data_IF_780078945832
#
_entry.id   IF_780078945832
#
_cell.length_a   1.000
_cell.length_b   1.000
_cell.length_c   1.000
_cell.angle_alpha   90.00
_cell.angle_beta   90.00
_cell.angle_gamma   90.00
#
_symmetry.space_group_name_H-M   'P 1'
#
loop_
_entity.id
_entity.type
_entity.pdbx_description
1 polymer ?
#
# COMPACT_ATOMS: atom_id res chain seq x y z
N UNK A 1 -15.51 -36.64 41.53
CA UNK A 1 -14.35 -35.76 40.17
C UNK A 1 -14.28 -34.42 41.01
N UNK A 2 -12.58 -34.52 41.82
CA UNK A 2 -12.13 -32.95 42.16
C UNK A 2 -11.32 -32.33 40.94
N UNK A 3 -12.19 -31.07 40.75
CA UNK A 3 -11.77 -30.11 39.64
C UNK A 3 -10.19 -29.52 41.06
N UNK A 4 -9.11 -29.91 40.43
CA UNK A 4 -7.99 -28.68 40.72
C UNK A 4 -8.07 -27.40 40.56
N UNK A 5 -9.11 -26.56 40.53
CA UNK A 5 -8.62 -25.20 40.11
C UNK A 5 -6.98 -25.05 40.14
N UNK A 6 -6.50 -24.94 39.02
CA UNK A 6 -4.75 -24.40 39.06
C UNK A 6 -5.00 -23.09 39.52
N UNK A 7 -4.05 -23.12 40.39
CA UNK A 7 -4.00 -21.28 41.26
C UNK A 7 -2.67 -21.09 39.91
N UNK A 8 -3.48 -19.78 39.32
CA UNK A 8 -2.19 -19.19 38.37
C UNK A 8 -1.46 -18.23 39.27
N UNK A 9 -0.58 -18.03 39.41
CA UNK A 9 0.58 -16.55 39.51
C UNK A 9 -0.53 -15.28 39.41
N UNK A 10 0.20 -14.55 39.52
CA UNK A 10 -0.43 -12.88 39.03
C UNK A 10 0.43 -13.01 38.33
N UNK A 11 1.20 -13.01 37.92
CA UNK A 11 1.93 -12.83 36.32
C UNK A 11 1.09 -13.65 35.08
N UNK A 12 1.24 -14.66 35.12
CA UNK A 12 0.10 -15.87 34.63
C UNK A 12 -1.58 -15.06 34.35
N UNK A 13 -1.97 -14.49 35.35
CA UNK A 13 -3.12 -13.74 35.24
C UNK A 13 -2.96 -12.63 34.47
N UNK A 14 -2.27 -11.86 35.10
CA UNK A 14 -2.03 -10.90 34.67
C UNK A 14 -1.74 -10.63 32.75
N UNK A 15 -0.91 -11.85 32.24
CA UNK A 15 -0.44 -11.99 30.75
C UNK A 15 -1.43 -12.59 29.86
N UNK A 16 -2.63 -13.10 30.71
CA UNK A 16 -3.91 -13.83 30.12
C UNK A 16 -4.86 -12.45 30.00
N UNK A 17 -5.13 -11.61 31.28
CA UNK A 17 -6.02 -10.33 31.02
C UNK A 17 -5.19 -9.65 29.89
N UNK A 18 -4.05 -9.16 29.57
CA UNK A 18 -3.53 -8.75 28.66
C UNK A 18 -3.88 -9.41 27.18
N UNK A 19 -3.68 -10.26 27.37
CA UNK A 19 -3.98 -11.51 25.88
C UNK A 19 -5.39 -11.24 25.32
N UNK A 20 -6.45 -11.27 26.37
CA UNK A 20 -8.31 -11.13 26.19
C UNK A 20 -7.96 -10.01 26.05
N UNK A 21 -7.53 -8.80 26.70
CA UNK A 21 -7.74 -6.86 26.12
C UNK A 21 -7.34 -6.89 24.91
N UNK A 22 -6.26 -7.45 24.44
CA UNK A 22 -6.15 -7.24 23.03
C UNK A 22 -6.89 -7.96 21.73
N UNK A 23 -7.37 -9.50 22.48
CA UNK A 23 -8.60 -9.82 21.87
C UNK A 23 -10.24 -9.12 21.45
N UNK A 24 -10.20 -8.75 22.57
CA UNK A 24 -11.22 -7.68 22.61
C UNK A 24 -11.50 -6.18 21.61
N UNK A 25 -9.47 -5.74 21.62
CA UNK A 25 -9.78 -5.04 20.72
C UNK A 25 -9.82 -5.36 19.45
N UNK A 26 -8.80 -6.67 19.11
CA UNK A 26 -9.08 -6.80 17.88
C UNK A 26 -10.62 -6.60 17.16
N UNK A 27 -11.33 -7.32 17.46
CA UNK A 27 -13.13 -7.57 17.64
C UNK A 27 -13.97 -6.47 17.68
N UNK A 28 -13.24 -5.52 18.19
CA UNK A 28 -14.16 -3.84 18.07
C UNK A 28 -13.24 -3.42 17.04
N UNK A 29 -12.10 -3.70 16.73
CA UNK A 29 -11.96 -2.78 15.35
C UNK A 29 -12.08 -3.73 13.70
N UNK A 30 -12.47 -5.08 14.15
CA UNK A 30 -13.26 -5.77 12.89
C UNK A 30 -14.84 -5.40 13.02
N UNK A 31 -15.18 -5.15 14.10
CA UNK A 31 -16.36 -4.65 13.95
C UNK A 31 -16.72 -3.43 13.71
N UNK A 32 -15.63 -2.15 13.60
CA UNK A 32 -15.70 -0.90 13.25
C UNK A 32 -15.70 -0.98 11.22
N UNK A 33 -14.39 -2.32 10.76
CA UNK A 33 -14.83 -1.96 9.67
C UNK A 33 -15.84 -2.91 9.27
N UNK A 34 -16.16 -3.97 9.60
CA UNK A 34 -17.93 -4.47 9.54
C UNK A 34 -18.80 -3.70 8.96
N UNK A 35 -19.01 -2.55 10.13
CA UNK A 35 -19.80 -1.48 10.05
C UNK A 35 -19.63 -0.53 9.17
N UNK A 36 -18.60 -0.09 8.64
CA UNK A 36 -17.69 0.99 7.55
C UNK A 36 -18.51 -0.13 6.34
N UNK A 37 -17.77 -1.15 6.60
CA UNK A 37 -18.23 -2.18 5.09
C UNK A 37 -20.12 -2.20 5.02
N UNK A 38 -20.54 -2.11 5.51
CA UNK A 38 -22.45 -2.24 5.45
C UNK A 38 -22.89 -0.69 5.46
N UNK A 39 -22.06 0.18 6.19
CA UNK A 39 -23.11 1.54 5.65
C UNK A 39 -22.53 2.01 4.35
N UNK A 40 -21.29 1.78 3.46
CA UNK A 40 -20.37 2.13 2.38
C UNK A 40 -20.75 1.09 1.19
N UNK A 41 -21.41 0.56 1.36
CA UNK A 41 -21.73 -0.30 -0.21
C UNK A 41 -22.49 0.76 -0.93
N UNK A 42 -23.11 1.45 -1.18
CA UNK A 42 -24.20 1.96 -1.77
C UNK A 42 -23.97 3.57 -2.42
N UNK A 43 -23.37 4.86 -1.88
CA UNK A 43 -23.14 5.78 -2.04
C UNK A 43 -21.55 6.20 -2.48
N UNK A 44 -21.47 6.52 -3.51
CA UNK A 44 -20.79 7.03 -4.20
C UNK A 44 -20.00 8.58 -4.31
N UNK A 45 -20.36 8.75 -2.83
CA UNK A 45 -19.65 10.00 -2.02
C UNK A 45 -18.32 9.91 -1.44
N UNK A 46 -17.47 10.68 -1.79
CA UNK A 46 -16.06 10.83 -0.99
C UNK A 46 -16.19 12.08 -0.12
N UNK A 47 -15.14 12.00 0.58
CA UNK A 47 -15.69 13.31 1.85
C UNK A 47 -14.15 14.45 0.91
N UNK A 48 -12.89 13.80 0.22
CA UNK A 48 -11.96 14.42 0.37
C UNK A 48 -12.29 14.68 -1.87
N UNK A 49 -12.28 15.86 -2.03
CA UNK A 49 -12.23 16.23 -2.90
C UNK A 49 -11.20 15.41 -4.27
N UNK A 50 -10.26 15.21 -3.89
CA UNK A 50 -9.27 14.52 -4.63
C UNK A 50 -9.74 13.55 -4.89
N UNK A 51 -10.27 12.66 -3.73
CA UNK A 51 -10.40 10.91 -4.31
C UNK A 51 -12.19 11.22 -5.04
N UNK A 52 -12.89 12.01 -5.23
CA UNK A 52 -13.76 12.51 -6.01
C UNK A 52 -13.37 12.36 -7.78
N UNK A 53 -12.09 12.90 -7.71
CA UNK A 53 -11.81 13.82 -9.14
C UNK A 53 -11.07 12.40 -9.17
N UNK A 54 -10.50 11.99 -8.64
CA UNK A 54 -9.64 10.64 -8.92
C UNK A 54 -10.19 9.60 -9.75
N UNK A 55 -11.66 9.61 -8.83
CA UNK A 55 -13.12 8.74 -8.74
C UNK A 55 -13.27 8.57 -10.29
N UNK A 56 -13.85 10.12 -10.93
CA UNK A 56 -14.47 10.13 -11.98
C UNK A 56 -13.16 10.26 -13.04
N UNK A 57 -11.64 10.30 -12.68
CA UNK A 57 -11.05 10.26 -14.12
C UNK A 57 -10.96 8.01 -14.09
N UNK A 58 -11.24 7.69 -13.04
CA UNK A 58 -11.46 6.38 -13.79
C UNK A 58 -12.91 6.04 -14.16
N UNK A 59 -13.84 6.67 -13.94
CA UNK A 59 -14.97 6.62 -14.41
C UNK A 59 -14.91 7.02 -16.29
N UNK A 60 -14.24 7.56 -16.18
CA UNK A 60 -13.96 8.51 -17.57
C UNK A 60 -12.90 7.53 -18.69
N UNK A 61 -11.83 6.51 -17.75
CA UNK A 61 -11.64 5.71 -18.94
C UNK A 61 -11.55 4.61 -18.58
N UNK A 62 -12.21 3.82 -18.17
CA UNK A 62 -12.72 2.21 -18.73
C UNK A 62 -14.12 2.49 -18.65
N UNK A 63 -15.07 2.28 -19.76
CA UNK A 63 -16.14 2.31 -20.16
C UNK A 63 -17.13 1.15 -19.50
N UNK A 64 -16.39 -0.14 -19.58
CA UNK A 64 -16.77 -1.59 -18.93
C UNK A 64 -16.42 -1.28 -17.28
N UNK A 65 -16.87 -1.47 -16.29
CA UNK A 65 -16.11 -1.02 -15.09
C UNK A 65 -16.44 -2.14 -14.24
N UNK A 66 -15.70 -3.14 -14.17
CA UNK A 66 -16.38 -4.46 -13.45
C UNK A 66 -15.78 -4.41 -11.83
N UNK A 67 -14.62 -3.33 -11.65
CA UNK A 67 -14.47 -2.89 -10.57
C UNK A 67 -14.80 -1.93 -9.87
N UNK A 68 -15.39 -1.19 -10.08
CA UNK A 68 -16.01 -0.20 -9.80
C UNK A 68 -16.46 0.09 -8.44
N UNK A 69 -17.15 -0.81 -7.82
CA UNK A 69 -17.54 -1.24 -6.45
C UNK A 69 -16.33 -1.38 -5.75
N UNK A 70 -15.53 -2.54 -6.08
CA UNK A 70 -14.35 -2.36 -5.50
C UNK A 70 -13.35 -1.40 -5.31
N UNK A 71 -12.93 -0.71 -6.35
CA UNK A 71 -12.38 0.75 -6.57
C UNK A 71 -12.72 1.83 -5.65
N UNK A 72 -14.50 1.70 -5.48
CA UNK A 72 -14.98 3.21 -4.69
C UNK A 72 -15.17 2.81 -3.59
N UNK A 73 -14.71 1.60 -3.41
CA UNK A 73 -14.75 0.75 -2.02
C UNK A 73 -13.63 1.00 -0.94
N UNK A 74 -12.24 0.50 -2.00
CA UNK A 74 -10.91 1.10 -1.12
C UNK A 74 -10.58 2.41 -0.76
N UNK A 75 -11.34 3.01 -2.34
CA UNK A 75 -11.05 4.82 -2.17
C UNK A 75 -11.93 5.31 -1.02
N UNK A 76 -12.67 5.03 -0.11
CA UNK A 76 -13.25 5.12 1.06
C UNK A 76 -12.91 4.78 2.23
N UNK A 77 -12.20 3.63 2.16
CA UNK A 77 -11.07 3.13 3.26
C UNK A 77 -9.85 3.86 3.24
N UNK A 78 -9.59 4.38 2.27
CA UNK A 78 -8.00 5.81 1.97
C UNK A 78 -8.32 6.96 3.24
N UNK A 79 -10.35 7.11 3.08
CA UNK A 79 -10.36 8.37 3.92
C UNK A 79 -10.59 7.61 5.42
N UNK A 80 -11.13 6.44 5.28
CA UNK A 80 -12.22 5.76 6.73
C UNK A 80 -10.79 5.55 7.53
N UNK A 81 -9.56 5.34 7.12
CA UNK A 81 -8.25 5.07 7.45
C UNK A 81 -7.39 6.10 7.36
N UNK A 82 -7.65 7.15 7.40
CA UNK A 82 -7.06 8.79 7.49
C UNK A 82 -5.39 8.26 6.60
N UNK A 83 -5.49 7.89 5.23
CA UNK A 83 -4.14 7.83 4.82
C UNK A 83 -3.46 9.33 4.62
N UNK A 84 -3.76 10.13 4.82
CA UNK A 84 -3.59 11.81 4.55
C UNK A 84 -2.36 11.79 6.03
N UNK A 85 -2.50 11.33 7.19
CA UNK A 85 -1.82 11.16 8.35
C UNK A 85 -1.19 10.03 8.12
N UNK A 86 -1.13 9.31 7.31
CA UNK A 86 -0.06 8.31 7.28
C UNK A 86 1.47 8.51 6.24
N UNK A 87 2.62 8.03 6.90
CA UNK A 87 3.74 8.05 5.64
C UNK A 87 3.47 7.05 4.74
N UNK A 88 4.07 7.30 3.71
CA UNK A 88 4.35 6.99 2.21
C UNK A 88 5.73 6.11 2.57
N UNK A 89 6.25 6.20 3.52
CA UNK A 89 7.80 5.60 3.75
C UNK A 89 7.75 5.53 5.00
N UNK A 90 7.20 4.51 5.73
CA UNK A 90 6.78 4.43 7.52
C UNK A 90 8.29 4.30 7.97
N UNK A 91 8.63 4.63 9.46
CA UNK A 91 9.79 4.91 9.62
C UNK A 91 10.38 3.70 10.03
N UNK A 92 9.14 2.92 10.38
CA UNK A 92 9.84 1.25 11.02
C UNK A 92 10.46 0.33 9.80
N UNK A 93 10.71 1.46 8.97
CA UNK A 93 11.79 0.81 7.22
C UNK A 93 12.18 1.32 6.88
N UNK A 94 12.79 2.35 8.08
CA UNK A 94 14.38 3.25 7.70
C UNK A 94 15.38 3.04 7.75
N UNK A 95 15.56 1.67 8.50
CA UNK A 95 16.84 0.79 8.69
C UNK A 95 17.35 0.24 6.93
N UNK A 96 16.24 0.01 6.51
CA UNK A 96 16.34 -0.37 4.80
C UNK A 96 16.55 0.53 3.93
N UNK A 97 16.46 2.12 4.77
CA UNK A 97 16.91 3.17 3.53
C UNK A 97 18.25 3.69 4.00
N UNK A 98 19.25 3.09 4.88
CA UNK A 98 20.77 3.68 5.46
C UNK A 98 21.43 3.90 4.20
N UNK A 99 21.23 2.88 3.13
CA UNK A 99 22.20 3.20 2.03
C UNK A 99 21.44 4.48 1.20
N UNK A 100 20.26 4.87 1.48
CA UNK A 100 19.52 5.99 0.53
C UNK A 100 18.83 6.89 1.18
N UNK A 101 19.95 7.62 2.55
CA UNK A 101 19.27 8.19 3.32
C UNK A 101 18.49 9.79 2.77
N UNK A 102 19.74 10.02 1.87
CA UNK A 102 18.85 11.45 1.44
C UNK A 102 17.81 11.19 0.39
N UNK A 103 17.33 10.16 0.10
CA UNK A 103 16.17 9.89 -0.95
C UNK A 103 15.14 9.28 0.29
N UNK A 104 15.13 8.73 1.34
CA UNK A 104 14.37 8.96 2.16
C UNK A 104 14.31 10.07 3.10
N UNK A 105 14.73 10.49 3.25
CA UNK A 105 14.32 11.88 3.82
C UNK A 105 13.87 12.91 3.30
N UNK A 106 13.71 12.78 1.58
CA UNK A 106 12.78 13.64 0.52
C UNK A 106 11.40 13.25 0.51
N UNK A 107 11.89 11.67 0.50
CA UNK A 107 10.52 10.61 0.36
C UNK A 107 9.50 10.49 1.63
N UNK A 108 9.90 10.82 2.69
CA UNK A 108 9.28 10.59 4.26
C UNK A 108 7.76 11.10 4.37
N UNK A 109 8.18 12.41 3.86
CA UNK A 109 7.32 13.84 4.37
C UNK A 109 5.82 13.55 3.59
N UNK A 110 6.01 12.61 1.89
CA UNK A 110 4.68 12.30 1.02
C UNK A 110 4.03 11.42 2.43
N UNK A 111 2.71 11.85 2.61
CA UNK A 111 1.99 10.46 2.81
C UNK A 111 1.16 9.89 1.90
N UNK A 112 0.64 8.67 2.64
CA UNK A 112 0.31 7.37 2.12
C UNK A 112 -1.18 7.82 1.14
N UNK A 113 -1.88 8.66 1.10
CA UNK A 113 -2.51 9.53 0.51
C UNK A 113 -2.28 10.08 -0.77
N UNK A 114 -1.48 10.81 -0.96
CA UNK A 114 -0.71 11.57 -1.84
C UNK A 114 -0.44 10.40 -2.84
N UNK A 115 0.49 9.63 -2.12
CA UNK A 115 1.46 8.69 -2.77
C UNK A 115 0.27 7.85 -3.72
N UNK A 116 -0.72 6.89 -3.12
CA UNK A 116 -1.35 6.15 -3.31
C UNK A 116 -2.35 6.78 -4.24
N UNK A 117 -2.81 7.94 -4.79
CA UNK A 117 -3.51 8.56 -5.36
C UNK A 117 -2.57 8.92 -6.66
N UNK A 118 -1.17 9.39 -6.57
CA UNK A 118 -0.28 9.51 -7.44
C UNK A 118 -0.23 8.21 -8.14
N UNK A 119 0.04 7.12 -7.84
CA UNK A 119 0.26 6.05 -8.60
C UNK A 119 -0.85 5.57 -9.32
N UNK A 120 -1.89 5.68 -8.91
CA UNK A 120 -3.35 5.29 -9.39
C UNK A 120 -3.35 6.00 -10.58
N UNK A 121 -3.13 7.56 -10.54
CA UNK A 121 -3.08 8.52 -11.41
C UNK A 121 -2.51 7.63 -12.62
N UNK A 122 -1.03 7.46 -12.20
CA UNK A 122 0.07 6.83 -13.05
C UNK A 122 -0.39 5.72 -14.19
N UNK A 123 -1.37 4.68 -13.26
CA UNK A 123 -2.21 3.57 -14.14
C UNK A 123 -2.82 4.06 -14.92
N UNK A 124 -3.97 5.12 -14.82
CA UNK A 124 -5.11 5.43 -15.40
C UNK A 124 -4.10 6.04 -16.73
N UNK A 125 -3.05 6.93 -16.57
CA UNK A 125 -2.55 7.71 -17.84
C UNK A 125 -1.46 6.48 -18.30
N UNK A 126 -1.98 5.68 -18.32
CA UNK A 126 -0.65 4.82 -18.72
C UNK A 126 -1.25 4.10 -20.17
N UNK A 127 -1.05 4.18 -21.15
CA UNK A 127 -0.90 4.25 -22.44
C UNK A 127 -0.27 2.86 -23.31
N UNK A 128 -1.30 1.69 -23.04
CA UNK A 128 -0.75 0.76 -23.69
C UNK A 128 -1.59 -0.13 -24.70
N UNK A 129 -1.11 -1.16 -25.40
CA UNK A 129 -2.11 -1.88 -26.38
C UNK A 129 -2.86 -3.13 -25.84
N UNK A 130 -2.88 -2.98 -24.37
CA UNK A 130 -3.37 -4.15 -23.84
C UNK A 130 -4.87 -3.86 -22.98
N UNK A 131 -5.70 -4.69 -22.74
CA UNK A 131 -7.00 -4.70 -22.81
C UNK A 131 -7.67 -4.00 -21.85
N UNK A 132 -8.79 -2.91 -22.20
CA UNK A 132 -8.73 -2.43 -20.86
C UNK A 132 -8.98 -2.94 -19.70
N UNK A 133 -9.84 -4.09 -19.54
CA UNK A 133 -9.82 -5.07 -18.24
C UNK A 133 -8.52 -5.44 -17.80
N UNK A 134 -7.52 -5.41 -18.41
CA UNK A 134 -6.72 -5.84 -17.83
C UNK A 134 -5.95 -4.48 -17.47
N UNK A 135 -5.83 -3.29 -18.02
CA UNK A 135 -5.74 -1.84 -17.37
C UNK A 135 -6.61 -1.51 -15.98
N UNK A 136 -7.74 -2.01 -15.99
CA UNK A 136 -8.54 -1.18 -14.67
C UNK A 136 -7.71 -2.38 -13.61
N UNK A 137 -7.57 -3.73 -13.98
CA UNK A 137 -7.02 -4.69 -13.15
C UNK A 137 -5.23 -4.12 -12.40
N UNK A 138 -5.17 -3.44 -13.54
CA UNK A 138 -3.48 -2.64 -12.78
C UNK A 138 -4.17 -1.21 -12.34
N UNK A 139 -5.09 -0.78 -12.37
CA UNK A 139 -5.87 0.36 -11.74
C UNK A 139 -6.09 -0.20 -9.87
N UNK A 140 -6.74 -1.37 -9.95
CA UNK A 140 -6.89 -2.13 -8.34
C UNK A 140 -5.43 -2.29 -7.78
N UNK A 141 -4.99 -2.62 -8.37
CA UNK A 141 -3.48 -2.97 -7.76
C UNK A 141 -2.57 -2.13 -7.37
N UNK A 142 -2.61 -1.08 -8.33
CA UNK A 142 -2.01 0.26 -8.24
C UNK A 142 -2.59 1.32 -6.32
N UNK A 143 -4.35 1.25 -6.40
CA UNK A 143 -4.35 1.50 -5.69
C UNK A 143 -4.41 1.31 -4.88
N UNK A 144 -4.42 -0.52 -4.83
CA UNK A 144 -4.51 -1.13 -3.19
C UNK A 144 -2.69 -1.53 -2.46
N UNK A 145 -1.98 -1.07 -3.49
CA UNK A 145 -0.43 -1.92 -3.05
C UNK A 145 0.15 -1.73 -1.56
N UNK A 146 -0.32 -0.50 -1.50
CA UNK A 146 0.29 0.43 -0.52
C UNK A 146 -0.25 0.55 1.01
N UNK A 147 -1.81 -0.04 1.17
CA UNK A 147 -2.65 -0.40 1.93
C UNK A 147 -1.62 -0.64 3.85
N UNK A 148 -0.99 -1.90 3.19
CA UNK A 148 -0.45 -2.14 4.37
C UNK A 148 0.63 -1.33 5.14
N UNK A 149 0.76 -0.45 4.64
CA UNK A 149 1.35 0.75 5.56
C UNK A 149 0.97 1.37 6.42
N UNK A 150 -0.58 1.85 6.45
CA UNK A 150 -1.50 1.84 7.12
C UNK A 150 -1.53 1.08 8.61
N UNK A 151 -1.67 1.95 9.61
CA UNK A 151 -1.51 1.13 10.90
C UNK A 151 -3.04 0.61 11.91
N UNK A 152 -3.72 1.02 11.16
CA UNK A 152 -5.38 0.68 11.31
C UNK A 152 -5.44 -0.53 10.55
N UNK A 153 -5.17 -0.66 9.48
CA UNK A 153 -5.04 -1.90 8.41
C UNK A 153 -4.28 -2.85 8.69
N UNK A 154 -2.94 -2.39 9.28
CA UNK A 154 -1.88 -3.42 9.97
C UNK A 154 -2.69 -4.43 11.20
N UNK A 155 -2.56 -3.12 11.93
CA UNK A 155 -3.68 -3.62 13.08
C UNK A 155 -4.89 -4.68 12.76
N UNK A 156 -5.45 -4.72 11.86
CA UNK A 156 -6.51 -5.67 11.55
C UNK A 156 -6.41 -6.59 11.01
N UNK A 157 -5.34 -7.12 10.22
CA UNK A 157 -5.01 -7.95 9.78
C UNK A 157 -4.02 -8.66 10.05
N UNK A 158 -2.54 -8.05 10.45
CA UNK A 158 -1.77 -8.28 10.99
C UNK A 158 -1.86 -9.53 12.25
N UNK A 159 -0.43 -10.70 11.89
CA UNK A 159 -0.63 -11.76 13.02
C UNK A 159 0.23 -11.05 14.47
N UNK A 160 -0.37 -11.53 15.70
CA UNK A 160 0.02 -11.00 16.80
C UNK A 160 1.63 -11.15 16.67
N UNK A 161 2.12 -10.19 17.26
CA UNK A 161 4.07 -9.86 17.38
C UNK A 161 4.43 -10.20 16.04
N UNK A 162 3.95 -10.10 14.94
CA UNK A 162 4.44 -10.72 13.75
C UNK A 162 5.15 -9.37 13.06
N UNK A 163 6.24 -9.28 12.28
CA UNK A 163 6.99 -8.00 11.86
C UNK A 163 6.74 -8.33 10.07
N UNK A 164 5.19 -8.47 9.67
CA UNK A 164 4.86 -8.86 8.13
C UNK A 164 5.44 -7.50 7.54
N UNK A 165 5.35 -7.68 6.33
CA UNK A 165 6.16 -6.82 5.37
C UNK A 165 4.45 -6.04 4.37
N UNK A 166 4.52 -5.08 4.53
CA UNK A 166 3.63 -4.05 3.95
C UNK A 166 2.70 -4.76 2.92
N UNK A 167 3.12 -5.12 1.84
CA UNK A 167 2.65 -5.86 0.78
C UNK A 167 1.70 -7.22 1.22
N UNK A 168 2.63 -8.16 2.31
CA UNK A 168 1.86 -9.26 2.87
C UNK A 168 0.70 -8.58 3.22
N UNK A 169 0.71 -7.25 4.10
CA UNK A 169 -0.70 -6.95 4.81
C UNK A 169 -1.54 -6.64 3.65
N UNK A 170 -1.32 -5.56 2.63
CA UNK A 170 -2.23 -5.07 1.52
C UNK A 170 -2.71 -6.16 0.53
N UNK A 171 -1.83 -7.48 0.63
CA UNK A 171 -2.59 -8.79 -0.48
C UNK A 171 -3.76 -9.36 0.87
N UNK A 172 -3.66 -9.23 1.90
CA UNK A 172 -4.28 -9.89 2.72
C UNK A 172 -5.48 -9.31 2.77
N UNK A 173 -5.45 -8.03 3.37
CA UNK A 173 -6.41 -6.71 3.48
C UNK A 173 -7.04 -6.75 1.65
N UNK A 174 -6.84 -6.70 0.83
CA UNK A 174 -7.43 -6.89 -0.24
C UNK A 174 -7.99 -8.23 -0.15
N UNK A 175 -7.34 -9.41 -0.20
CA UNK A 175 -8.37 -10.59 0.24
C UNK A 175 -9.96 -10.76 0.87
N UNK A 176 -9.79 -9.93 2.20
CA UNK A 176 -10.54 -9.81 2.98
C UNK A 176 -12.18 -8.89 2.51
N UNK A 177 -11.43 -8.05 1.60
CA UNK A 177 -12.32 -6.70 1.29
C UNK A 177 -13.27 -7.94 0.13
N UNK A 178 -12.35 -8.37 -1.24
CA UNK A 178 -12.97 -8.79 -2.54
C UNK A 178 -13.80 -10.24 -2.34
N UNK A 179 -13.19 -11.22 -1.03
CA UNK A 179 -14.24 -12.40 -0.52
C UNK A 179 -15.52 -11.63 0.01
N UNK A 180 -15.38 -10.30 0.73
CA UNK A 180 -17.03 -9.88 1.52
C UNK A 180 -17.56 -9.00 0.53
N UNK A 181 -17.54 -8.73 -0.91
CA UNK A 181 -17.76 -7.80 -1.58
C UNK A 181 -18.34 -9.16 -2.81
N UNK A 182 -18.15 -10.41 -2.45
CA UNK A 182 -18.98 -11.91 -3.20
C UNK A 182 -19.17 -11.52 -4.65
N UNK A 183 -18.21 -10.89 -5.38
CA UNK A 183 -18.83 -10.78 -7.03
C UNK A 183 -17.50 -11.66 -7.50
N UNK A 184 -16.36 -11.92 -6.98
CA UNK A 184 -15.00 -11.78 -7.53
C UNK A 184 -14.87 -13.57 -7.67
N UNK A 185 -14.42 -14.18 -8.24
CA UNK A 185 -14.29 -15.75 -8.38
C UNK A 185 -12.93 -16.20 -7.68
N UNK A 186 -12.46 -16.80 -6.59
CA UNK A 186 -11.41 -17.13 -5.57
C UNK A 186 -9.57 -16.83 -6.84
N UNK A 187 -10.08 -17.71 -7.86
CA UNK A 187 -9.14 -17.59 -9.20
C UNK A 187 -8.39 -16.19 -9.37
N UNK A 188 -9.31 -15.24 -9.33
CA UNK A 188 -9.15 -13.52 -9.54
C UNK A 188 -8.67 -13.23 -8.31
N UNK A 189 -9.26 -13.38 -7.08
CA UNK A 189 -8.91 -12.49 -6.16
C UNK A 189 -7.51 -13.42 -5.55
N UNK A 190 -7.39 -14.40 -6.11
CA UNK A 190 -5.65 -15.22 -5.63
C UNK A 190 -5.19 -14.29 -6.54
N UNK A 191 -5.15 -14.51 -7.82
CA UNK A 191 -4.43 -13.61 -9.12
C UNK A 191 -4.02 -12.45 -8.41
N UNK A 192 -4.96 -11.47 -8.24
CA UNK A 192 -4.82 -9.86 -7.54
C UNK A 192 -3.32 -10.19 -6.29
N UNK A 193 -3.87 -10.75 -5.22
CA UNK A 193 -3.40 -10.71 -4.19
C UNK A 193 -1.83 -11.43 -4.07
N UNK A 194 -1.44 -11.94 -5.02
CA UNK A 194 -0.73 -12.63 -5.40
C UNK A 194 0.84 -11.87 -5.96
N UNK A 195 0.00 -10.67 -6.96
CA UNK A 195 0.48 -9.74 -7.20
C UNK A 195 0.67 -9.08 -6.24
N UNK A 196 0.16 -8.35 -5.47
CA UNK A 196 0.52 -7.87 -4.59
C UNK A 196 1.56 -8.01 -3.68
N UNK A 197 1.16 -9.49 -3.49
CA UNK A 197 2.26 -9.70 -2.24
C UNK A 197 3.80 -10.00 -3.35
N UNK A 198 4.25 -10.26 -4.02
CA UNK A 198 5.20 -10.52 -5.03
C UNK A 198 5.87 -9.29 -5.29
N UNK A 199 4.98 -7.86 -5.50
CA UNK A 199 5.22 -6.69 -6.01
C UNK A 199 6.44 -6.48 -5.87
N UNK A 200 7.52 -6.90 -4.68
CA UNK A 200 8.69 -6.18 -4.28
C UNK A 200 9.80 -7.16 -4.47
N UNK A 201 9.65 -8.47 -4.75
CA UNK A 201 10.29 -9.61 -4.94
C UNK A 201 11.07 -9.22 -6.16
N UNK A 202 10.77 -8.57 -7.55
CA UNK A 202 11.60 -8.63 -8.57
C UNK A 202 12.36 -7.42 -8.26
N UNK A 203 12.87 -6.65 -7.28
CA UNK A 203 13.45 -5.32 -6.84
C UNK A 203 14.31 -6.19 -6.43
N UNK A 204 14.75 -7.43 -5.44
CA UNK A 204 15.82 -8.28 -5.21
C UNK A 204 16.52 -8.89 -6.09
N UNK A 205 16.23 -9.25 -7.30
CA UNK A 205 17.06 -9.48 -8.46
C UNK A 205 17.78 -8.40 -9.21
N UNK A 206 17.02 -7.16 -9.12
CA UNK A 206 18.17 -6.17 -9.77
C UNK A 206 18.82 -6.02 -9.25
N UNK A 207 19.14 -5.79 -7.60
CA UNK A 207 19.76 -5.68 -6.73
C UNK A 207 21.28 -6.62 -6.51
N UNK A 208 21.13 -8.11 -6.28
CA UNK A 208 21.93 -8.71 -6.85
C UNK A 208 22.81 -8.35 -8.23
N UNK A 209 22.38 -7.92 -9.48
CA UNK A 209 22.91 -7.78 -10.16
C UNK A 209 23.75 -6.73 -10.89
N UNK A 210 24.48 -5.46 -8.96
CA UNK A 210 25.05 -5.41 -9.09
C UNK A 210 26.97 -5.55 -9.30
N UNK A 211 27.47 -5.17 -10.32
CA UNK A 211 28.28 -6.07 -10.40
C UNK A 211 29.71 -5.77 -9.71
N UNK A 212 29.83 -6.41 -8.28
CA UNK A 212 31.41 -5.50 -7.76
C UNK A 212 31.12 -6.94 -6.62
N UNK A 213 30.94 -8.19 -6.94
CA UNK A 213 31.91 -9.23 -6.49
C UNK A 213 32.64 -9.58 -7.47
N UNK A 214 34.09 -9.92 -7.57
CA UNK A 214 34.91 -10.83 -8.34
C UNK A 214 34.87 -12.28 -7.08
N UNK A 215 34.19 -12.96 -7.55
CA UNK A 215 34.63 -14.48 -7.15
C UNK A 215 32.87 -14.97 -7.88
N UNK A 216 33.39 -16.18 -8.81
CA UNK A 216 32.62 -17.00 -9.46
C UNK A 216 31.59 -17.68 -8.16
N UNK A 217 30.35 -17.54 -8.91
CA UNK A 217 29.32 -19.10 -9.15
C UNK A 217 28.29 -18.00 -10.01
N UNK A 218 28.35 -18.23 -11.64
CA UNK A 218 27.15 -18.06 -12.62
C UNK A 218 26.49 -20.06 -12.60
N UNK A 219 25.84 -19.69 -11.30
CA UNK A 219 24.56 -21.10 -11.74
C UNK A 219 23.65 -20.08 -12.62
N UNK A 220 23.51 -21.30 -13.96
CA UNK A 220 22.50 -21.13 -14.24
C UNK A 220 20.45 -20.96 -13.70
N UNK A 221 20.34 -19.77 -13.55
CA UNK A 221 19.15 -19.14 -13.17
C UNK A 221 18.50 -18.82 -14.49
N UNK A 222 18.37 -19.98 -15.69
CA UNK A 222 17.89 -19.68 -16.53
C UNK A 222 16.25 -20.73 -16.77
N UNK A 223 15.37 -20.65 -15.52
CA UNK A 223 14.13 -20.74 -15.21
C UNK A 223 13.60 -19.52 -15.89
N UNK A 224 12.91 -19.75 -16.89
CA UNK A 224 12.10 -18.15 -18.05
C UNK A 224 11.55 -17.77 -16.76
N UNK A 225 11.71 -16.69 -16.32
CA UNK A 225 10.74 -15.78 -15.79
C UNK A 225 9.90 -15.19 -16.27
N UNK A 226 9.13 -15.88 -16.33
CA UNK A 226 7.56 -15.55 -16.86
C UNK A 226 7.45 -14.25 -16.26
N UNK A 227 7.82 -12.58 -17.02
CA UNK A 227 7.38 -11.58 -16.19
C UNK A 227 6.09 -12.07 -15.22
N UNK A 228 5.27 -11.63 -14.39
CA UNK A 228 3.98 -11.39 -14.50
C UNK A 228 3.57 -10.12 -14.59
N UNK A 229 3.04 -9.52 -15.53
CA UNK A 229 3.05 -8.58 -16.51
C UNK A 229 1.77 -7.41 -15.56
N UNK A 230 0.96 -8.11 -14.31
CA UNK A 230 0.77 -7.63 -13.52
C UNK A 230 1.54 -6.59 -12.61
N UNK A 231 2.71 -6.97 -11.87
CA UNK A 231 3.45 -7.22 -11.06
C UNK A 231 4.56 -5.66 -11.84
N UNK A 232 4.98 -5.87 -13.21
CA UNK A 232 5.17 -5.30 -14.15
C UNK A 232 4.66 -3.88 -14.63
N UNK A 233 3.43 -3.73 -14.69
CA UNK A 233 3.12 -2.67 -14.70
C UNK A 233 2.47 -1.85 -13.02
N UNK A 234 1.98 -2.25 -12.20
CA UNK A 234 2.53 -2.01 -10.85
C UNK A 234 3.33 -1.07 -10.69
N UNK A 235 4.76 -1.51 -11.01
CA UNK A 235 6.11 -1.37 -10.38
C UNK A 235 6.20 -0.20 -11.14
N UNK A 236 6.20 -0.40 -12.56
CA UNK A 236 6.40 1.00 -13.37
C UNK A 236 5.12 1.73 -13.21
N UNK A 237 3.98 1.96 -12.42
CA UNK A 237 3.19 3.17 -12.10
C UNK A 237 3.64 3.78 -10.72
N UNK A 238 4.16 2.50 -9.73
CA UNK A 238 4.85 3.20 -8.67
C UNK A 238 6.26 4.10 -8.75
N UNK A 239 7.20 3.26 -9.53
CA UNK A 239 8.10 3.95 -9.69
C UNK A 239 8.17 5.54 -10.59
N UNK A 240 7.11 5.90 -11.54
CA UNK A 240 6.67 6.62 -12.06
C UNK A 240 6.12 8.20 -11.26
N UNK A 241 5.47 7.18 -10.42
CA UNK A 241 4.66 8.33 -9.06
C UNK A 241 6.13 8.61 -8.36
N UNK A 242 7.59 7.99 -7.77
CA UNK A 242 8.28 8.20 -6.77
C UNK A 242 8.77 9.34 -7.53
N UNK A 243 9.39 9.19 -9.22
CA UNK A 243 10.18 9.91 -9.86
C UNK A 243 9.57 11.38 -9.76
N UNK A 244 8.32 11.73 -10.57
CA UNK A 244 7.39 12.60 -10.14
C UNK A 244 7.53 13.13 -8.71
N UNK A 245 7.36 12.70 -7.64
CA UNK A 245 7.44 13.10 -6.05
C UNK A 245 8.69 13.81 -6.06
N UNK A 246 9.91 13.22 -6.09
CA UNK A 246 11.04 13.40 -6.21
C UNK A 246 11.34 14.88 -6.74
N UNK A 247 11.08 14.50 -8.12
CA UNK A 247 11.03 16.04 -8.69
C UNK A 247 10.68 17.20 -8.30
N UNK A 248 8.97 17.03 -8.10
CA UNK A 248 8.58 18.06 -7.26
C UNK A 248 9.36 18.35 -6.15
N UNK A 249 9.80 17.47 -4.57
CA UNK A 249 10.52 18.09 -4.19
C UNK A 249 11.67 18.67 -4.12
N UNK A 250 12.81 18.49 -5.52
CA UNK A 250 13.66 19.06 -5.66
C UNK A 250 13.22 20.17 -6.07
N UNK A 251 12.31 20.52 -7.02
CA UNK A 251 11.64 22.39 -7.59
C UNK A 251 11.34 22.99 -6.42
N UNK A 252 10.82 22.88 -4.94
CA UNK A 252 10.55 23.46 -4.18
C UNK A 252 11.54 23.40 -2.95
N UNK A 253 12.79 22.41 -3.51
CA UNK A 253 13.93 23.11 -2.73
C UNK A 253 14.82 24.42 -3.38
N UNK A 254 15.07 24.18 -4.63
CA UNK A 254 15.66 25.56 -5.68
C UNK A 254 14.45 26.20 -5.20
N UNK A 255 13.38 27.01 -5.79
CA UNK A 255 12.92 27.84 -5.35
C UNK A 255 12.92 28.69 -3.88
N UNK A 256 12.95 27.78 -3.33
CA UNK A 256 13.29 28.49 -1.53
C UNK A 256 14.55 28.69 -0.93
N UNK A 257 15.52 27.83 -2.12
CA UNK A 257 17.33 29.04 -1.54
C UNK A 257 16.82 29.66 -2.58
N UNK A 258 16.25 29.69 -4.16
CA UNK A 258 16.28 31.61 -4.83
C UNK A 258 15.70 32.31 -3.95
N UNK A 259 14.45 32.09 -3.10
CA UNK A 259 13.74 33.44 -2.52
C UNK A 259 14.46 33.63 -1.49
N UNK A 260 15.28 32.74 -0.45
CA UNK A 260 15.90 33.35 0.40
C UNK A 260 17.50 33.81 0.11
N UNK A 261 17.97 33.59 -0.97
CA UNK A 261 18.47 34.57 -1.74
C UNK A 261 18.63 35.57 -2.04
N UNK A 262 17.29 35.98 -3.10
CA UNK A 262 16.78 37.46 -2.93
C UNK A 262 16.48 38.02 -2.17
N UNK A 263 15.91 37.38 -0.62
CA UNK A 263 16.14 38.14 0.92
C UNK A 263 17.15 38.65 1.30
N UNK A 264 18.34 37.86 0.99
CA UNK A 264 19.83 37.82 1.56
C UNK A 264 20.34 39.19 1.03
N UNK A 265 19.73 39.76 -0.35
CA UNK A 265 20.39 40.59 -1.75
C UNK A 265 19.25 41.73 -1.04
N UNK A 266 18.08 41.77 -0.99
CA UNK A 266 17.22 42.56 -0.20
C UNK A 266 17.31 43.29 0.22
N UNK A 267 18.47 42.88 1.59
CA UNK A 267 18.49 43.86 2.56
C UNK A 267 19.93 45.20 2.55
N UNK A 268 18.97 45.83 1.95
CA UNK A 268 20.09 47.21 2.16
C UNK A 268 19.73 48.32 3.09
#
# INVERSE_FOLDING_TARGET
MIFFRKKYSIIEMLYQNIKLLREINKARKEREFVKHFENTHEAHQFQDSRVTILFEKYRNRFKDRQLEPLIAYLMRDMEFCNFESSSSVPSIYETQYIRYKNRYDKLRDINLLSHTIRVFIKALELETNMPDRFMEQIALLTLAHDFGKNKKIYSLVASEGSREAHNHISALYLKIVMQRIQNYSDEFINSMCDSIYNHHSNNRIQQIAVPNSTYGQKEDLSLSFVENEFIKYLNICDHAARTEELRIIEQKILETESNKFKEWKGIK
#
